data_IF_346263758920
#
_entry.id   IF_346263758920
#
_cell.length_a   1.000
_cell.length_b   1.000
_cell.length_c   1.000
_cell.angle_alpha   90.00
_cell.angle_beta   90.00
_cell.angle_gamma   90.00
#
_symmetry.space_group_name_H-M   'P 1'
#
loop_
_entity.id
_entity.type
_entity.pdbx_description
1 polymer ?
#
# COMPACT_ATOMS: atom_id res chain seq x y z
N UNK A 1 32.16 -17.26 -11.48
CA UNK A 1 31.36 -16.13 -10.57
C UNK A 1 31.03 -14.77 -10.50
N UNK A 2 31.59 -13.68 -11.30
CA UNK A 2 31.19 -12.53 -11.49
C UNK A 2 29.50 -12.49 -11.88
N UNK A 3 29.33 -12.93 -13.01
CA UNK A 3 27.98 -13.03 -14.01
C UNK A 3 26.71 -13.44 -12.49
N UNK A 4 27.49 -14.56 -11.65
CA UNK A 4 26.67 -14.93 -10.58
C UNK A 4 26.26 -13.60 -9.62
N UNK A 5 27.10 -13.03 -9.05
CA UNK A 5 26.71 -12.01 -8.23
C UNK A 5 25.93 -11.22 -8.76
N UNK A 6 26.47 -10.54 -9.99
CA UNK A 6 25.57 -9.47 -11.16
C UNK A 6 24.10 -10.05 -10.86
N UNK A 7 24.00 -10.85 -10.94
CA UNK A 7 22.50 -11.70 -11.02
C UNK A 7 21.75 -11.36 -9.61
N UNK A 8 22.83 -11.81 -8.70
CA UNK A 8 22.25 -12.10 -7.53
C UNK A 8 21.77 -10.51 -6.89
N UNK A 9 22.35 -9.50 -7.03
CA UNK A 9 22.13 -8.02 -7.11
C UNK A 9 21.25 -7.75 -7.72
N UNK A 10 21.10 -7.86 -8.94
CA UNK A 10 19.86 -7.32 -9.86
C UNK A 10 18.61 -8.16 -9.57
N UNK A 11 18.85 -9.19 -8.77
CA UNK A 11 17.35 -9.65 -7.86
C UNK A 11 17.21 -9.05 -6.99
N UNK A 12 18.09 -9.00 -5.99
CA UNK A 12 17.77 -8.40 -4.71
C UNK A 12 17.02 -6.89 -4.94
N UNK A 13 17.57 -5.96 -5.89
CA UNK A 13 17.44 -4.68 -6.53
C UNK A 13 15.92 -4.75 -6.48
N UNK A 14 15.14 -5.71 -7.74
CA UNK A 14 14.18 -6.11 -8.24
C UNK A 14 13.36 -6.19 -6.91
N UNK A 15 13.25 -6.97 -5.79
CA UNK A 15 12.53 -7.27 -5.18
C UNK A 15 12.09 -6.02 -4.17
N UNK A 16 13.56 -4.97 -3.65
CA UNK A 16 13.41 -3.90 -3.20
C UNK A 16 12.85 -3.36 -3.78
N UNK A 17 12.72 -2.80 -5.03
CA UNK A 17 11.90 -2.36 -5.92
C UNK A 17 10.80 -2.38 -5.86
N UNK A 18 10.22 -3.57 -6.37
CA UNK A 18 8.64 -4.20 -5.70
C UNK A 18 8.32 -4.09 -4.67
N UNK A 19 8.69 -3.86 -3.68
CA UNK A 19 8.21 -3.65 -2.27
C UNK A 19 8.43 -2.36 -1.91
N UNK A 20 8.53 -1.27 -3.07
CA UNK A 20 8.42 -0.30 -2.77
C UNK A 20 7.52 0.18 -3.51
N UNK A 21 6.98 -0.26 -5.25
CA UNK A 21 6.27 -0.03 -5.62
C UNK A 21 4.41 -0.90 -4.74
N UNK A 22 4.82 -1.55 -4.12
CA UNK A 22 3.65 -2.14 -3.67
C UNK A 22 3.15 -1.60 -2.63
N UNK A 23 4.45 -0.62 -1.62
CA UNK A 23 4.05 0.47 -0.12
C UNK A 23 3.39 1.64 -0.75
N UNK A 24 3.65 2.09 -2.05
CA UNK A 24 3.41 3.08 -2.43
C UNK A 24 2.10 3.45 -3.19
N UNK A 25 1.44 1.84 -3.55
CA UNK A 25 0.19 1.35 -4.36
C UNK A 25 -0.87 1.62 -3.08
N UNK A 26 -0.12 0.76 -1.63
CA UNK A 26 -1.35 1.01 -0.57
C UNK A 26 -1.41 2.34 0.17
N UNK A 27 -0.36 2.98 -0.19
CA UNK A 27 -0.45 4.29 0.11
C UNK A 27 -1.72 5.12 -0.43
N UNK A 28 -1.67 4.92 -1.71
CA UNK A 28 -2.61 5.68 -2.77
C UNK A 28 -4.50 5.16 -2.47
N UNK A 29 -3.78 3.68 -1.79
CA UNK A 29 -5.43 2.97 -2.14
C UNK A 29 -5.86 3.79 -0.39
N UNK A 30 -5.02 3.87 0.70
CA UNK A 30 -5.34 4.61 1.53
C UNK A 30 -5.82 5.75 1.02
N UNK A 31 -5.48 6.52 0.41
CA UNK A 31 -5.53 8.42 0.56
C UNK A 31 -6.84 8.03 -0.09
N UNK A 32 -7.43 6.97 -1.63
CA UNK A 32 -8.75 7.18 -2.16
C UNK A 32 -9.55 6.77 -0.81
N UNK A 33 -9.35 5.78 -0.27
CA UNK A 33 -10.70 5.34 0.82
C UNK A 33 -10.57 6.77 1.87
N UNK A 34 -9.47 7.76 2.49
CA UNK A 34 -9.48 8.83 3.05
C UNK A 34 -10.53 9.43 2.68
N UNK A 35 -10.35 9.96 1.42
CA UNK A 35 -11.49 10.45 0.24
C UNK A 35 -12.61 10.08 0.24
N UNK A 36 -12.88 8.98 0.21
CA UNK A 36 -14.22 8.44 0.38
C UNK A 36 -14.79 8.49 1.50
N UNK A 37 -14.04 8.13 2.42
CA UNK A 37 -14.63 8.89 4.14
C UNK A 37 -15.00 10.13 4.39
N UNK A 38 -14.41 10.77 3.77
CA UNK A 38 -14.86 12.38 3.85
C UNK A 38 -16.06 12.62 2.98
N UNK A 39 -16.76 12.05 2.18
CA UNK A 39 -17.70 11.68 1.29
C UNK A 39 -19.08 10.73 2.09
N UNK A 40 -18.86 11.09 3.73
CA UNK A 40 -19.60 9.75 4.30
C UNK A 40 -19.61 8.12 3.49
N UNK A 41 -18.95 7.50 3.09
CA UNK A 41 -19.00 6.14 3.15
C UNK A 41 -18.55 5.68 3.84
N UNK A 42 -19.41 4.39 4.22
CA UNK A 42 -18.44 4.08 5.51
C UNK A 42 -17.46 2.98 5.24
N UNK A 43 -16.79 2.56 6.10
CA UNK A 43 -15.46 1.82 6.03
C UNK A 43 -16.28 0.33 5.62
N UNK A 44 -17.37 -0.07 6.27
CA UNK A 44 -18.04 -1.63 5.96
C UNK A 44 -18.83 -1.74 4.35
N UNK A 45 -19.02 -0.25 3.90
CA UNK A 45 -19.48 -0.06 2.41
C UNK A 45 -18.22 -0.22 1.72
N UNK A 46 -16.89 0.15 1.71
CA UNK A 46 -15.98 -0.12 0.86
C UNK A 46 -15.50 -1.68 1.30
N UNK A 47 -15.38 -1.92 2.68
CA UNK A 47 -15.24 -3.18 2.15
C UNK A 47 -16.03 -4.47 1.98
N UNK A 48 -17.32 -4.37 2.01
CA UNK A 48 -18.11 -5.14 0.85
C UNK A 48 -17.42 -4.76 -0.62
N UNK A 49 -17.40 -3.55 -1.30
CA UNK A 49 -17.13 -3.08 -2.41
C UNK A 49 -15.93 -3.79 -2.99
N UNK A 50 -14.88 -3.68 -1.74
CA UNK A 50 -13.37 -4.21 -2.05
C UNK A 50 -13.32 -5.79 -1.92
N UNK A 51 -14.16 -6.31 -1.42
CA UNK A 51 -14.15 -7.80 -0.86
C UNK A 51 -13.16 -8.31 0.10
N UNK A 52 -12.75 -7.05 0.83
CA UNK A 52 -11.86 -6.74 1.90
C UNK A 52 -12.22 -6.54 3.74
N UNK A 53 -11.71 -7.17 4.46
CA UNK A 53 -12.08 -7.25 5.70
C UNK A 53 -12.15 -5.69 6.39
N UNK A 54 -13.15 -5.07 6.94
CA UNK A 54 -12.56 -3.81 7.35
C UNK A 54 -11.71 -3.82 8.31
N UNK A 55 -11.18 -4.74 8.77
CA UNK A 55 -9.51 -4.58 9.68
C UNK A 55 -8.41 -4.07 8.02
N UNK A 56 -8.77 -4.35 6.82
CA UNK A 56 -8.05 -4.24 6.16
C UNK A 56 -8.19 -3.10 5.50
N UNK A 57 -9.54 -2.22 5.44
CA UNK A 57 -9.68 -1.02 5.08
C UNK A 57 -9.05 -0.31 5.85
N UNK A 58 -9.04 -0.40 7.35
CA UNK A 58 -8.83 0.61 8.23
C UNK A 58 -7.53 0.73 8.01
N UNK A 59 -6.60 -0.84 7.88
CA UNK A 59 -4.80 -0.83 7.97
C UNK A 59 -4.79 0.18 6.87
N UNK A 60 -5.04 0.38 5.53
CA UNK A 60 -4.93 0.96 4.21
C UNK A 60 -4.94 2.58 4.81
N UNK A 61 -6.13 2.74 5.17
CA UNK A 61 -6.37 4.21 5.26
C UNK A 61 -5.41 4.94 6.47
N UNK A 62 -4.79 4.38 7.60
CA UNK A 62 -3.93 3.94 8.14
C UNK A 62 -2.37 4.56 7.95
N UNK A 63 -2.00 3.30 7.20
CA UNK A 63 -0.92 3.82 6.67
C UNK A 63 -0.72 5.14 5.57
N UNK A 64 -1.65 5.85 4.98
CA UNK A 64 -1.92 6.96 4.32
C UNK A 64 -1.66 8.18 4.79
N UNK A 65 -2.59 7.85 6.20
CA UNK A 65 -2.53 9.38 7.83
C UNK A 65 -1.24 8.95 8.22
N UNK A 66 -0.62 7.85 8.32
CA UNK A 66 0.80 7.86 8.90
C UNK A 66 1.94 8.71 7.78
N UNK A 67 1.68 8.24 6.82
CA UNK A 67 2.87 8.91 5.78
C UNK A 67 2.87 10.35 5.40
N UNK A 68 1.87 11.08 5.83
CA UNK A 68 1.35 12.41 5.59
C UNK A 68 2.03 12.92 6.81
N UNK A 69 1.83 12.12 8.12
CA UNK A 69 2.16 12.99 9.45
C UNK A 69 3.67 13.06 9.73
N UNK A 70 4.27 11.76 8.81
CA UNK A 70 5.56 11.96 9.08
C UNK A 70 6.54 12.93 7.77
N UNK A 71 5.70 13.01 7.09
CA UNK A 71 6.45 14.35 5.80
C UNK A 71 6.25 15.46 6.25
#
# INVERSE_FOLDING_TARGET
>A
MGDVVAARKAYEKAQDDARELVRQARIDLGRTIAEARRQSITQDAIAETLELTREQVRRFQREYENSVNQG
#
